data_IF_649777947070
#
_entry.id   IF_649777947070
#
_cell.length_a   1.000
_cell.length_b   1.000
_cell.length_c   1.000
_cell.angle_alpha   90.00
_cell.angle_beta   90.00
_cell.angle_gamma   90.00
#
_symmetry.space_group_name_H-M   'P 1'
#
loop_
_entity.id
_entity.type
_entity.pdbx_description
1 polymer ?
#
# COMPACT_ATOMS: atom_id res chain seq x y z
N UNK A 1 -2.81 27.81 -10.99
CA UNK A 1 -2.69 27.89 -9.35
C UNK A 1 -3.31 26.25 -9.11
N UNK A 2 -4.23 25.94 -8.98
CA UNK A 2 -4.99 24.28 -8.38
C UNK A 2 -3.98 22.98 -8.66
N UNK A 3 -3.06 23.43 -10.19
CA UNK A 3 -2.39 22.32 -10.82
C UNK A 3 -1.21 21.86 -9.91
N UNK A 4 -0.40 23.18 -9.57
CA UNK A 4 0.74 23.04 -8.82
C UNK A 4 0.23 22.70 -7.03
N UNK A 5 -0.66 22.85 -6.41
CA UNK A 5 -1.22 22.27 -5.38
C UNK A 5 -1.68 21.06 -5.13
N UNK A 6 -1.98 20.31 -6.36
CA UNK A 6 -2.17 18.97 -7.11
C UNK A 6 -0.83 18.21 -7.14
N UNK A 7 -0.36 18.76 -7.33
CA UNK A 7 1.24 18.01 -7.68
C UNK A 7 2.13 17.97 -6.27
N UNK A 8 1.95 18.94 -5.56
CA UNK A 8 2.70 19.36 -4.16
C UNK A 8 2.36 18.22 -3.41
N UNK A 9 0.96 17.97 -3.10
CA UNK A 9 -0.24 17.37 -2.31
C UNK A 9 0.18 15.75 -2.93
N UNK A 10 0.40 15.45 -4.15
CA UNK A 10 0.85 14.29 -4.83
C UNK A 10 2.36 13.96 -4.71
N UNK A 11 3.34 14.61 -4.28
CA UNK A 11 4.62 14.43 -4.08
C UNK A 11 4.61 14.23 -2.57
N UNK A 12 3.81 15.00 -1.79
CA UNK A 12 3.57 14.97 -0.24
C UNK A 12 3.72 13.72 0.00
N UNK A 13 2.32 12.81 -0.70
CA UNK A 13 1.53 11.67 -0.02
C UNK A 13 2.84 10.38 -0.68
N UNK A 14 3.33 10.55 -1.81
CA UNK A 14 4.20 9.80 -2.55
C UNK A 14 5.62 9.92 -1.36
N UNK A 15 6.16 10.71 -0.90
CA UNK A 15 7.12 10.73 -0.14
C UNK A 15 6.92 9.79 1.11
N UNK A 16 5.82 10.01 2.08
CA UNK A 16 4.81 9.39 2.89
C UNK A 16 4.42 8.15 2.46
N UNK A 17 4.33 7.63 0.88
CA UNK A 17 4.28 6.26 1.03
C UNK A 17 2.89 6.05 1.16
N UNK A 18 1.75 6.94 0.82
CA UNK A 18 0.38 7.00 1.26
C UNK A 18 -0.67 7.95 -0.08
N UNK A 19 0.49 7.57 -1.44
CA UNK A 19 -0.06 8.00 -2.55
C UNK A 19 -1.40 7.18 -2.69
N UNK A 20 -1.01 6.47 -2.37
CA UNK A 20 -2.32 5.19 -3.08
C UNK A 20 -4.00 5.98 -2.49
N UNK A 21 -3.80 6.01 -1.39
CA UNK A 21 -5.18 6.71 -0.94
C UNK A 21 -5.80 8.50 -1.61
N UNK A 22 -4.71 9.06 -1.99
CA UNK A 22 -4.62 10.16 -2.64
C UNK A 22 -5.76 9.88 -4.00
N UNK A 23 -5.00 8.52 -4.89
CA UNK A 23 -5.47 8.49 -5.89
C UNK A 23 -6.56 8.72 -6.31
N UNK A 24 -7.35 7.46 -4.94
CA UNK A 24 -8.38 6.90 -4.65
C UNK A 24 -9.24 8.19 -4.20
N UNK A 25 -8.99 8.79 -3.76
CA UNK A 25 -9.30 10.15 -3.20
C UNK A 25 -10.20 11.23 -4.79
N UNK A 26 -9.37 11.37 -5.45
CA UNK A 26 -9.20 11.86 -6.86
C UNK A 26 -9.75 11.24 -7.66
N UNK A 27 -10.22 10.22 -7.54
CA UNK A 27 -10.76 9.13 -7.99
C UNK A 27 -10.33 8.56 -9.36
N UNK A 28 -9.19 8.77 -9.45
CA UNK A 28 -7.83 7.66 -10.08
C UNK A 28 -7.73 6.82 -9.66
N UNK A 29 -7.00 5.87 -10.61
CA UNK A 29 -6.94 4.65 -10.22
C UNK A 29 -5.65 3.73 -10.81
N UNK A 30 -4.86 2.81 -10.40
CA UNK A 30 -3.76 2.71 -11.06
C UNK A 30 -4.01 1.62 -12.48
N UNK A 31 -5.16 1.10 -12.43
CA UNK A 31 -6.23 0.44 -13.63
C UNK A 31 -6.41 1.12 -14.51
N UNK A 32 -6.71 2.41 -13.91
CA UNK A 32 -7.67 3.44 -15.06
C UNK A 32 -7.18 3.55 -16.44
N UNK A 33 -7.33 3.29 -17.21
CA UNK A 33 -6.81 3.38 -18.79
C UNK A 33 -6.98 4.43 -19.58
N UNK A 34 -7.27 5.83 -18.95
CA UNK A 34 -7.60 6.73 -19.65
C UNK A 34 -7.33 8.27 -19.37
N UNK A 35 -6.18 7.87 -18.46
CA UNK A 35 -5.15 9.28 -18.28
C UNK A 35 -3.44 8.79 -18.59
N UNK A 36 -2.98 8.76 -19.57
CA UNK A 36 -1.31 8.86 -19.67
C UNK A 36 -0.61 9.06 -17.97
N UNK A 37 0.55 8.15 -18.50
CA UNK A 37 1.25 7.71 -17.26
C UNK A 37 1.32 8.94 -16.27
N UNK A 38 0.79 8.85 -15.26
CA UNK A 38 0.96 10.10 -13.89
C UNK A 38 2.21 9.71 -13.29
N UNK A 39 3.40 11.13 -13.43
CA UNK A 39 4.52 10.70 -12.90
C UNK A 39 4.72 9.90 -11.25
N UNK A 40 3.74 10.17 -11.03
CA UNK A 40 3.55 9.70 -9.68
C UNK A 40 2.32 8.34 -9.43
N UNK A 41 2.60 7.63 -10.90
CA UNK A 41 1.79 6.00 -10.90
C UNK A 41 2.38 5.15 -9.99
N UNK A 42 3.81 5.20 -10.64
CA UNK A 42 4.55 3.91 -9.92
C UNK A 42 4.86 3.74 -8.40
N UNK A 43 4.64 4.77 -7.91
CA UNK A 43 4.48 4.89 -6.38
C UNK A 43 3.31 4.28 -5.47
N UNK A 44 2.45 4.55 -6.19
CA UNK A 44 1.10 3.80 -6.11
C UNK A 44 1.31 2.00 -5.64
N UNK A 45 2.25 1.47 -6.78
CA UNK A 45 1.75 0.00 -6.02
C UNK A 45 3.44 -0.30 -5.03
N UNK A 46 4.18 0.48 -5.22
CA UNK A 46 5.41 0.82 -4.26
C UNK A 46 4.72 0.83 -2.47
N UNK A 47 4.03 2.00 -2.59
CA UNK A 47 3.29 2.39 -1.65
C UNK A 47 2.90 1.32 -0.47
N UNK A 48 2.00 0.03 -1.47
CA UNK A 48 1.12 -0.89 -1.15
C UNK A 48 2.05 -1.75 -0.66
N UNK A 49 3.55 -2.20 -1.12
CA UNK A 49 5.08 -2.80 -1.18
C UNK A 49 5.11 -2.09 0.29
N UNK A 50 5.64 -1.41 0.48
CA UNK A 50 6.00 -0.76 2.07
C UNK A 50 5.10 -1.03 2.70
N UNK A 51 3.93 -0.33 2.60
CA UNK A 51 2.58 -0.11 3.93
C UNK A 51 2.62 -2.33 4.34
N UNK A 52 2.54 -3.11 2.81
CA UNK A 52 2.57 -4.70 3.65
C UNK A 52 3.91 -4.95 4.25
N UNK A 53 4.90 -4.46 3.66
CA UNK A 53 6.20 -4.95 4.43
C UNK A 53 6.36 -4.59 5.72
N UNK A 54 5.93 -3.27 6.17
CA UNK A 54 5.69 -3.31 7.56
C UNK A 54 4.40 -3.94 8.36
N UNK A 55 3.46 -4.09 7.49
CA UNK A 55 2.00 -4.60 8.55
C UNK A 55 2.34 -5.91 8.95
N UNK A 56 2.77 -6.87 7.63
CA UNK A 56 3.14 -8.03 8.01
C UNK A 56 3.67 -8.56 9.03
N UNK A 57 4.80 -7.87 9.40
CA UNK A 57 5.88 -8.13 11.00
C UNK A 57 4.70 -7.81 11.69
N UNK A 58 4.12 -6.86 11.74
CA UNK A 58 3.11 -6.53 13.02
C UNK A 58 2.30 -7.63 12.96
N UNK A 59 1.21 -7.98 11.95
CA UNK A 59 0.49 -8.91 11.87
C UNK A 59 1.17 -10.16 12.75
N UNK A 60 2.13 -10.45 12.18
CA UNK A 60 3.02 -11.65 12.24
C UNK A 60 2.99 -12.01 14.40
N UNK A 61 3.50 -10.57 14.75
CA UNK A 61 4.06 -10.09 15.94
C UNK A 61 2.84 -10.75 16.96
N UNK A 62 1.58 -9.37 16.70
CA UNK A 62 0.47 -9.87 17.49
C UNK A 62 -0.30 -11.25 17.16
N UNK A 63 -0.11 -11.73 15.88
CA UNK A 63 -0.78 -13.59 16.00
C UNK A 63 -0.09 -14.39 16.95
N UNK A 64 1.53 -14.52 16.90
CA UNK A 64 2.26 -15.42 17.56
C UNK A 64 1.94 -14.83 19.37
N UNK A 65 1.52 -13.55 20.01
CA UNK A 65 1.66 -12.99 21.13
C UNK A 65 0.08 -13.55 21.19
N UNK A 66 -0.99 -13.88 20.70
CA UNK A 66 -2.22 -14.14 20.35
C UNK A 66 -2.31 -15.99 21.17
N UNK A 67 -1.65 -16.28 19.68
CA UNK A 67 -1.97 -17.79 19.39
C UNK A 67 -0.82 -18.93 19.59
N UNK A 68 0.27 -18.51 20.09
CA UNK A 68 1.61 -18.96 19.95
C UNK A 68 2.47 -19.18 18.39
N UNK A 69 3.34 -19.34 18.21
CA UNK A 69 4.11 -19.99 17.28
C UNK A 69 4.11 -20.56 16.41
N UNK A 70 3.35 -22.14 17.10
CA UNK A 70 2.77 -23.15 16.24
C UNK A 70 1.70 -22.91 15.04
N UNK A 71 0.36 -21.85 15.79
CA UNK A 71 -0.58 -21.95 15.25
C UNK A 71 -0.39 -20.66 13.84
N UNK A 72 0.48 -19.65 14.23
CA UNK A 72 1.36 -19.24 13.23
C UNK A 72 2.13 -19.58 11.67
N UNK A 73 2.48 -20.25 12.27
CA UNK A 73 3.12 -21.49 11.27
C UNK A 73 2.41 -22.03 10.30
N UNK A 74 1.20 -23.03 11.07
CA UNK A 74 0.36 -23.83 10.18
C UNK A 74 0.06 -22.55 9.41
N UNK A 75 -0.41 -21.51 10.21
CA UNK A 75 -1.82 -20.40 9.07
C UNK A 75 -0.98 -19.95 8.02
N UNK A 76 0.20 -19.46 8.35
CA UNK A 76 1.04 -18.52 6.74
C UNK A 76 1.21 -20.13 6.34
N UNK A 77 1.31 -21.69 6.20
CA UNK A 77 1.38 -22.77 5.38
C UNK A 77 -0.18 -22.97 4.68
N UNK A 78 -0.90 -22.72 5.24
CA UNK A 78 -2.32 -22.93 4.76
C UNK A 78 -2.92 -21.85 3.86
N UNK A 79 -2.16 -20.81 4.13
CA UNK A 79 -2.57 -19.43 3.33
C UNK A 79 -1.67 -19.41 2.45
N UNK A 80 -0.75 -19.83 2.32
CA UNK A 80 0.17 -20.00 1.08
C UNK A 80 0.27 -21.01 0.39
N UNK A 81 -0.19 -22.02 0.77
CA UNK A 81 -0.97 -23.47 -0.43
C UNK A 81 -2.66 -23.15 -0.79
N UNK A 82 -3.10 -22.08 -0.65
CA UNK A 82 -4.74 -22.06 -1.16
C UNK A 82 -4.63 -21.09 -2.59
#
# INVERSE_FOLDING_TARGET
LGRLEQTRRHALATLGYVANWIFIADGDSYFADVAGPSMFRHVWSLAIEEQFYLLWPLTVLVLIRWKGTRAVGVGAVALGAA
#
